data_IF_275438653036
#
_entry.id   IF_275438653036
#
_cell.length_a   1.000
_cell.length_b   1.000
_cell.length_c   1.000
_cell.angle_alpha   90.00
_cell.angle_beta   90.00
_cell.angle_gamma   90.00
#
_symmetry.space_group_name_H-M   'P 1'
#
loop_
_entity.id
_entity.type
_entity.pdbx_description
1 polymer ?
#
# COMPACT_ATOMS: atom_id res chain seq x y z
N UNK A 1 18.71 -16.54 -16.62
CA UNK A 1 19.26 -15.66 -15.73
C UNK A 1 19.68 -14.29 -15.79
N UNK A 2 20.22 -13.53 -16.90
CA UNK A 2 20.76 -12.15 -17.14
C UNK A 2 19.86 -11.23 -16.90
N UNK A 3 18.87 -12.22 -18.41
CA UNK A 3 17.12 -11.16 -18.92
C UNK A 3 15.89 -11.00 -17.47
N UNK A 4 15.65 -12.12 -16.63
CA UNK A 4 15.22 -12.08 -15.51
C UNK A 4 15.76 -10.99 -14.54
N UNK A 5 17.10 -11.24 -14.19
CA UNK A 5 17.37 -10.06 -13.17
C UNK A 5 17.80 -8.43 -13.99
N UNK A 6 17.70 -8.23 -15.29
CA UNK A 6 17.36 -6.99 -16.25
C UNK A 6 15.61 -6.65 -15.64
N UNK A 7 15.35 -7.62 -15.96
CA UNK A 7 13.78 -7.52 -15.57
C UNK A 7 13.54 -6.98 -14.51
N UNK A 8 14.08 -7.33 -13.12
CA UNK A 8 13.47 -6.89 -11.93
C UNK A 8 14.65 -5.61 -11.64
N UNK A 9 15.44 -5.34 -12.29
CA UNK A 9 16.07 -4.37 -11.79
C UNK A 9 15.22 -3.11 -12.76
N UNK A 10 14.98 -3.08 -14.17
CA UNK A 10 13.72 -2.14 -14.54
C UNK A 10 12.52 -2.29 -13.55
N UNK A 11 11.66 -2.96 -12.80
CA UNK A 11 10.99 -2.89 -12.20
C UNK A 11 11.41 -1.73 -10.82
N UNK A 12 12.39 -1.99 -10.15
CA UNK A 12 13.18 -1.22 -9.14
C UNK A 12 13.18 0.21 -8.99
N UNK A 13 12.90 0.73 -10.05
CA UNK A 13 12.67 2.41 -9.80
C UNK A 13 11.47 2.68 -10.29
N UNK A 14 10.37 2.16 -11.04
CA UNK A 14 8.79 2.01 -10.50
C UNK A 14 8.43 1.65 -9.19
N UNK A 15 8.76 1.15 -8.35
CA UNK A 15 8.70 0.44 -7.33
C UNK A 15 9.00 1.68 -6.08
N UNK A 16 10.13 1.68 -6.46
CA UNK A 16 11.01 3.02 -5.48
C UNK A 16 9.95 4.65 -5.47
N UNK A 17 9.59 4.61 -6.89
CA UNK A 17 8.10 6.01 -7.26
C UNK A 17 7.17 5.57 -6.65
N UNK A 18 6.26 4.44 -6.63
CA UNK A 18 5.44 4.40 -6.46
C UNK A 18 5.18 4.49 -4.74
N UNK A 19 6.61 3.34 -3.95
CA UNK A 19 6.70 3.82 -2.50
C UNK A 19 6.51 5.04 -1.78
N UNK A 20 7.83 5.62 -2.85
CA UNK A 20 7.88 7.07 -2.16
C UNK A 20 6.47 8.08 -2.07
N UNK A 21 5.75 7.22 -3.25
CA UNK A 21 4.02 8.32 -3.63
C UNK A 21 3.13 7.94 -2.35
N UNK A 22 3.47 6.54 -1.99
CA UNK A 22 2.39 6.09 -0.99
C UNK A 22 3.07 6.23 0.39
N UNK A 23 4.54 6.73 0.91
CA UNK A 23 4.68 7.03 2.26
C UNK A 23 4.20 8.50 1.65
N UNK A 24 4.52 9.33 1.20
CA UNK A 24 4.26 10.91 0.81
C UNK A 24 2.69 11.00 0.96
N UNK A 25 1.84 10.56 0.20
CA UNK A 25 0.42 10.33 0.60
C UNK A 25 -0.15 10.14 1.72
N UNK A 26 0.59 9.06 2.52
CA UNK A 26 0.44 8.61 4.11
C UNK A 26 0.48 10.24 4.84
N UNK A 27 2.08 10.76 4.77
CA UNK A 27 2.32 12.06 5.54
C UNK A 27 1.39 12.89 5.14
N UNK A 28 1.07 13.20 4.18
CA UNK A 28 0.09 13.96 3.80
C UNK A 28 -1.35 13.78 4.66
N UNK A 29 -2.16 12.58 5.13
CA UNK A 29 -3.25 12.49 5.34
C UNK A 29 -3.11 12.44 7.23
N UNK A 30 -1.49 12.55 7.73
CA UNK A 30 -1.04 12.64 8.97
C UNK A 30 -1.21 14.28 8.74
N UNK A 31 -0.57 15.10 8.43
CA UNK A 31 -0.83 16.30 8.73
C UNK A 31 -1.91 16.88 8.48
N UNK A 32 -3.48 16.37 7.13
CA UNK A 32 -4.53 16.47 6.96
C UNK A 32 -5.45 16.35 8.73
N UNK A 33 -5.04 15.21 9.55
CA UNK A 33 -5.70 15.18 10.59
C UNK A 33 -5.67 16.32 11.59
N UNK A 34 -4.33 17.38 11.65
CA UNK A 34 -4.01 17.87 12.27
C UNK A 34 -4.70 19.48 12.23
N UNK A 35 -5.60 19.49 10.25
CA UNK A 35 -6.36 20.34 9.92
C UNK A 35 -7.78 20.10 10.88
N UNK A 36 -7.87 19.07 10.46
CA UNK A 36 -9.63 18.74 10.36
C UNK A 36 -9.89 17.39 11.52
N UNK A 37 -9.59 17.88 12.47
CA UNK A 37 -9.21 17.52 13.39
C UNK A 37 -10.73 17.55 14.11
N UNK A 38 -11.57 16.44 14.49
CA UNK A 38 -13.00 16.18 15.01
C UNK A 38 -13.38 15.31 16.11
N UNK A 39 -12.51 14.77 16.12
CA UNK A 39 -12.37 13.47 17.55
C UNK A 39 -11.48 12.37 17.20
N UNK A 40 -10.50 12.03 18.64
CA UNK A 40 -9.46 10.89 18.80
C UNK A 40 -10.22 9.77 18.40
N UNK A 41 -10.83 9.39 17.73
CA UNK A 41 -12.05 8.02 17.14
C UNK A 41 -11.89 7.94 15.98
N UNK A 42 -12.19 9.22 15.62
CA UNK A 42 -12.11 9.52 13.81
C UNK A 42 -10.76 9.30 13.50
N UNK A 43 -10.17 10.51 14.22
CA UNK A 43 -8.03 10.53 13.85
C UNK A 43 -7.68 8.83 13.84
N UNK A 44 -7.88 8.13 15.01
CA UNK A 44 -7.30 6.99 15.15
C UNK A 44 -7.92 6.04 14.04
N UNK A 45 -9.36 6.18 13.74
CA UNK A 45 -9.91 4.92 12.64
C UNK A 45 -8.94 6.00 11.09
N UNK A 46 -8.95 6.81 11.22
CA UNK A 46 -8.10 7.61 10.12
C UNK A 46 -6.76 7.08 9.98
N UNK A 47 -6.01 6.83 10.69
CA UNK A 47 -4.68 6.12 10.49
C UNK A 47 -4.76 4.86 10.71
N UNK A 48 -5.64 4.43 10.94
CA UNK A 48 -5.63 2.89 10.85
C UNK A 48 -5.39 2.17 9.74
N UNK A 49 -6.73 3.06 9.22
CA UNK A 49 -6.82 3.08 7.66
C UNK A 49 -6.07 3.56 6.60
N UNK A 50 -5.15 4.35 6.54
CA UNK A 50 -4.18 4.89 5.79
C UNK A 50 -3.17 3.89 6.12
N UNK A 51 -2.47 3.55 7.78
CA UNK A 51 -1.51 2.69 7.37
C UNK A 51 -1.63 1.54 6.44
N UNK A 52 -2.65 0.86 6.15
CA UNK A 52 -3.47 -0.01 5.84
C UNK A 52 -3.43 -0.17 4.03
N UNK A 53 -3.47 1.15 3.93
CA UNK A 53 -3.69 1.28 2.26
C UNK A 53 -2.24 2.30 1.93
N UNK A 54 -1.54 3.15 2.68
CA UNK A 54 -0.56 3.99 2.00
C UNK A 54 0.68 3.18 2.70
N UNK A 55 0.97 3.24 4.81
CA UNK A 55 2.29 2.49 5.05
C UNK A 55 2.81 1.79 4.52
N UNK A 56 1.68 0.54 5.01
CA UNK A 56 2.16 -1.20 4.74
C UNK A 56 2.62 -1.05 3.24
N UNK A 57 2.19 -1.10 1.97
CA UNK A 57 1.76 -0.98 1.19
C UNK A 57 3.63 -0.80 0.95
N UNK A 58 3.37 0.63 0.98
CA UNK A 58 4.41 1.52 0.62
C UNK A 58 5.55 1.22 0.99
N UNK A 59 6.22 0.67 2.31
CA UNK A 59 6.81 -0.05 3.09
C UNK A 59 7.48 -1.28 2.52
N UNK A 60 6.35 -2.14 2.01
CA UNK A 60 6.89 -3.57 1.12
C UNK A 60 7.39 -3.11 0.20
N UNK A 61 6.25 -2.26 -0.78
CA UNK A 61 7.61 -1.75 -2.43
C UNK A 61 8.67 -1.54 -2.01
N UNK A 62 9.03 -0.35 -0.65
CA UNK A 62 10.27 -0.14 -0.50
C UNK A 62 11.87 -1.15 -0.19
N UNK A 63 11.00 -2.45 0.59
CA UNK A 63 11.54 -3.47 0.93
C UNK A 63 11.92 -4.25 -0.63
N UNK A 64 11.38 -4.40 -1.42
CA UNK A 64 11.01 -4.92 -2.35
C UNK A 64 11.88 -4.43 -2.91
N UNK A 65 12.03 -2.63 -3.35
CA UNK A 65 13.01 -2.16 -4.04
C UNK A 65 14.76 -1.85 -3.81
N UNK A 66 14.71 -2.16 -2.23
CA UNK A 66 15.87 -2.11 -1.86
C UNK A 66 16.65 -3.85 -1.95
N UNK A 67 16.05 -5.00 -1.80
CA UNK A 67 16.11 -6.40 -2.11
C UNK A 67 16.78 -6.17 -3.50
N UNK A 68 16.51 -5.26 -4.54
CA UNK A 68 16.61 -5.87 -5.82
C UNK A 68 18.29 -4.89 -5.98
N UNK A 69 18.26 -3.68 -5.29
CA UNK A 69 19.67 -3.18 -5.03
C UNK A 69 21.02 -3.93 -4.51
N UNK A 70 20.00 -4.38 -3.44
CA UNK A 70 21.28 -5.35 -2.94
C UNK A 70 21.66 -6.74 -3.94
N UNK A 71 20.92 -7.08 -4.90
CA UNK A 71 20.96 -8.12 -5.43
C UNK A 71 21.65 -6.99 -6.76
N UNK A 72 21.45 -6.33 -6.90
CA UNK A 72 22.69 -5.23 -8.08
C UNK A 72 24.04 -5.45 -7.55
N UNK A 73 24.58 -4.97 -6.13
CA UNK A 73 25.21 -4.81 -5.58
C UNK A 73 26.53 -5.94 -5.15
N UNK A 74 26.34 -7.15 -5.41
CA UNK A 74 26.98 -8.26 -5.39
C UNK A 74 27.22 -8.83 -4.19
N UNK A 75 26.42 -9.06 -3.13
CA UNK A 75 26.36 -9.76 -1.85
C UNK A 75 26.08 -11.40 -2.14
N UNK A 76 24.90 -11.06 -2.35
CA UNK A 76 24.50 -12.82 -2.36
C UNK A 76 22.94 -12.26 -3.68
N UNK A 77 22.89 -12.43 -4.94
CA UNK A 77 21.68 -12.00 -5.70
C UNK A 77 20.56 -13.03 -6.04
N UNK A 78 20.68 -14.32 -5.78
CA UNK A 78 19.70 -15.25 -5.85
C UNK A 78 18.92 -14.96 -4.25
N UNK A 79 19.37 -15.25 -3.12
CA UNK A 79 18.96 -14.95 -1.76
C UNK A 79 17.97 -13.34 -2.03
N UNK A 80 18.67 -12.71 -2.08
CA UNK A 80 18.03 -11.20 -2.39
C UNK A 80 17.27 -10.87 -3.53
N UNK A 81 16.89 -11.73 -4.82
CA UNK A 81 15.42 -12.06 -5.58
C UNK A 81 14.58 -12.91 -4.95
N UNK A 82 14.59 -13.89 -3.96
CA UNK A 82 14.12 -14.42 -3.74
C UNK A 82 13.29 -13.66 -2.53
N UNK A 83 13.73 -13.24 -1.85
CA UNK A 83 13.06 -12.23 -0.67
C UNK A 83 12.74 -10.98 -1.34
N UNK A 84 12.95 -10.36 -2.57
CA UNK A 84 12.50 -9.52 -3.32
C UNK A 84 10.90 -10.13 -3.84
N UNK A 85 10.93 -11.35 -4.50
CA UNK A 85 9.53 -11.98 -4.70
C UNK A 85 8.57 -12.40 -3.78
N UNK A 86 9.55 -12.28 -2.61
CA UNK A 86 8.70 -12.49 -1.38
C UNK A 86 7.84 -11.10 -0.91
N UNK A 87 8.88 -10.15 -1.02
CA UNK A 87 7.56 -8.66 -0.56
C UNK A 87 7.02 -8.19 -1.43
N UNK A 88 6.99 -8.49 -2.89
CA UNK A 88 5.94 -8.15 -4.10
C UNK A 88 5.23 -9.45 -3.90
N UNK A 89 5.12 -10.31 -3.05
CA UNK A 89 3.82 -11.08 -3.13
C UNK A 89 3.03 -10.81 -1.63
N UNK A 90 3.77 -10.15 -1.21
CA UNK A 90 3.42 -9.82 -0.02
C UNK A 90 2.36 -8.47 -0.43
N UNK A 91 3.42 -7.32 -0.78
CA UNK A 91 2.25 -5.81 -1.53
C UNK A 91 1.04 -6.69 -1.99
N UNK A 92 1.02 -7.62 -3.39
CA UNK A 92 -0.29 -8.22 -3.50
C UNK A 92 -1.19 -8.77 -2.87
N UNK A 93 -0.90 -8.80 -1.96
CA UNK A 93 -1.36 -9.85 -0.60
C UNK A 93 -2.36 -8.54 -0.06
N UNK A 94 -1.42 -7.60 0.28
CA UNK A 94 -1.71 -6.64 1.43
C UNK A 94 -2.55 -5.57 0.40
N UNK A 95 -2.54 -5.22 -1.23
CA UNK A 95 -3.27 -4.98 -1.49
C UNK A 95 -4.84 -5.30 -2.07
N UNK A 96 -4.65 -6.74 -2.86
CA UNK A 96 -5.64 -7.20 -2.77
C UNK A 96 -7.17 -7.26 -1.50
N UNK A 97 -6.88 -7.75 -0.17
CA UNK A 97 -7.12 -7.63 0.64
C UNK A 97 -7.71 -6.02 1.45
N UNK A 98 -6.96 -5.29 0.73
CA UNK A 98 -7.43 -3.78 0.98
C UNK A 98 -8.20 -3.25 0.25
N UNK A 99 -8.34 -3.69 -1.70
CA UNK A 99 -9.46 -3.78 -2.16
C UNK A 99 -10.74 -4.50 -1.90
N UNK A 100 -10.25 -5.24 -1.76
CA UNK A 100 -11.63 -6.70 -1.07
C UNK A 100 -12.40 -5.48 -0.46
N UNK A 101 -11.44 -5.30 1.24
CA UNK A 101 -12.49 -4.13 2.22
C UNK A 101 -13.15 -3.28 1.42
N UNK A 102 -12.27 -2.56 0.86
CA UNK A 102 -13.29 -0.90 -0.15
C UNK A 102 -14.39 -1.23 -0.66
N UNK A 103 -14.37 -2.59 -1.55
CA UNK A 103 -15.27 -2.96 -2.27
C UNK A 103 -16.56 -3.64 -1.26
N UNK A 104 -16.40 -3.87 -0.21
CA UNK A 104 -17.35 -4.36 0.74
C UNK A 104 -17.69 -2.90 1.30
N UNK A 105 -16.82 -1.82 2.12
CA UNK A 105 -17.30 -0.67 2.66
C UNK A 105 -18.35 0.38 1.31
N UNK A 106 -18.09 0.10 0.35
CA UNK A 106 -19.04 0.77 -1.08
C UNK A 106 -20.16 0.07 -1.31
N UNK A 107 -20.10 -1.69 -1.43
CA UNK A 107 -21.27 -1.88 -1.16
C UNK A 107 -22.73 -1.77 0.44
N UNK A 108 -21.74 -1.74 1.25
CA UNK A 108 -22.67 -1.07 2.57
C UNK A 108 -23.28 0.01 2.24
N UNK A 109 -22.34 0.80 1.70
CA UNK A 109 -22.75 2.77 2.21
C UNK A 109 -23.88 2.83 0.81
N UNK A 110 -24.04 2.00 -0.33
CA UNK A 110 -24.78 2.43 -1.57
C UNK A 110 -26.13 1.15 -1.24
N UNK A 111 -25.90 0.21 -0.14
CA UNK A 111 -26.97 -0.28 0.07
C UNK A 111 -28.04 0.98 1.00
N UNK A 112 -26.56 1.19 2.08
CA UNK A 112 -27.90 2.31 3.04
C UNK A 112 -28.32 3.48 2.07
N UNK A 113 -27.59 3.88 1.61
CA UNK A 113 -27.99 5.14 0.71
C UNK A 113 -29.03 4.75 -0.26
N UNK A 114 -29.61 3.69 -0.40
CA UNK A 114 -30.77 3.22 -1.37
C UNK A 114 -32.05 2.86 -0.46
N UNK A 115 -31.60 2.26 1.09
CA UNK A 115 -32.94 1.44 1.50
C UNK A 115 -33.04 2.96 2.67
N UNK A 116 -32.00 3.86 2.80
CA UNK A 116 -32.24 4.85 3.81
C UNK A 116 -33.79 6.10 3.86
N UNK A 117 -32.90 6.36 2.01
CA UNK A 117 -34.59 7.45 1.24
C UNK A 117 -35.86 7.18 1.97
N UNK A 118 -36.02 5.49 1.49
CA UNK A 118 -37.11 4.62 1.78
C UNK A 118 -37.85 4.51 3.00
N UNK A 119 -37.13 4.61 4.02
CA UNK A 119 -37.76 4.44 5.35
C UNK A 119 -37.75 6.08 5.80
N UNK A 120 -37.61 6.68 5.22
CA UNK A 120 -37.98 8.14 6.26
C UNK A 120 -38.79 8.45 4.75
N UNK A 121 -39.57 8.65 4.00
CA UNK A 121 -40.26 8.89 2.79
C UNK A 121 -42.03 8.16 2.85
#
# INVERSE_FOLDING_TARGET
MQQIIEAFIATKKWSKILATLLLVSFALTLVNIFYDFQSVFQALLQIAVNCCFYLIPGLVLWNYANHIQQAENNTHPISELEDACGQQAKYFKVLGIAVLVMIVFIIIVFSAAIFFPFMIG
#
